data_IF_019067499361
#
_entry.id   IF_019067499361
#
_cell.length_a   1.000
_cell.length_b   1.000
_cell.length_c   1.000
_cell.angle_alpha   90.00
_cell.angle_beta   90.00
_cell.angle_gamma   90.00
#
_symmetry.space_group_name_H-M   'P 1'
#
loop_
_entity.id
_entity.type
_entity.pdbx_description
1 polymer ?
#
# COMPACT_ATOMS: atom_id res chain seq x y z
N UNK A 1 -1.83 -46.55 -11.94
CA UNK A 1 -2.08 -45.79 -10.59
C UNK A 1 -1.73 -44.47 -10.86
N UNK A 2 -3.01 -43.32 -10.93
CA UNK A 2 -1.83 -41.97 -11.12
C UNK A 2 -2.99 -41.22 -10.05
N UNK A 3 -3.11 -39.91 -9.53
CA UNK A 3 -3.42 -39.31 -8.48
C UNK A 3 -4.52 -38.66 -9.63
N UNK A 4 -5.70 -37.89 -9.30
CA UNK A 4 -6.22 -36.73 -9.59
C UNK A 4 -5.46 -35.46 -9.78
N UNK A 5 -5.35 -34.58 -10.69
CA UNK A 5 -4.86 -33.39 -11.03
C UNK A 5 -6.02 -32.45 -11.17
N UNK A 6 -5.49 -31.36 -11.49
CA UNK A 6 -6.17 -29.89 -11.80
C UNK A 6 -5.60 -29.52 -12.91
N UNK A 7 -6.59 -29.53 -14.18
CA UNK A 7 -6.13 -28.59 -15.25
C UNK A 7 -5.82 -27.28 -15.46
N UNK A 8 -4.44 -26.94 -16.07
CA UNK A 8 -3.93 -25.74 -15.77
C UNK A 8 -5.11 -24.08 -16.83
N UNK A 9 -5.37 -24.80 -17.98
CA UNK A 9 -6.29 -24.36 -18.18
C UNK A 9 -7.42 -24.10 -18.15
N UNK A 10 -8.18 -25.02 -17.62
CA UNK A 10 -9.64 -24.76 -17.50
C UNK A 10 -10.21 -24.69 -15.55
N UNK A 11 -9.14 -25.13 -15.15
CA UNK A 11 -9.25 -25.05 -13.14
C UNK A 11 -10.37 -26.40 -13.19
N UNK A 12 -10.43 -27.79 -13.69
CA UNK A 12 -10.91 -28.67 -13.90
C UNK A 12 -10.44 -29.73 -13.56
N UNK A 13 -11.17 -30.26 -12.57
CA UNK A 13 -10.29 -31.69 -11.82
C UNK A 13 -10.61 -32.67 -12.67
N UNK A 14 -9.85 -33.44 -13.21
CA UNK A 14 -9.37 -34.44 -14.01
C UNK A 14 -8.85 -35.78 -13.17
N UNK A 15 -10.05 -36.81 -13.97
CA UNK A 15 -10.03 -37.73 -13.33
C UNK A 15 -8.71 -38.81 -12.75
N UNK A 16 -8.75 -39.21 -11.62
CA UNK A 16 -7.59 -39.97 -11.12
C UNK A 16 -7.68 -41.69 -11.98
N UNK A 17 -6.31 -42.53 -11.82
CA UNK A 17 -6.39 -43.97 -12.16
C UNK A 17 -5.76 -44.65 -11.24
N UNK A 18 -7.13 -45.44 -11.15
CA UNK A 18 -6.72 -46.61 -9.97
C UNK A 18 -5.58 -47.79 -10.40
N UNK A 19 -5.13 -48.10 -9.70
CA UNK A 19 -3.72 -49.08 -9.50
C UNK A 19 -4.88 -50.72 -9.87
N UNK A 20 -4.79 -51.69 -10.86
CA UNK A 20 -5.29 -52.76 -10.72
C UNK A 20 -4.09 -53.85 -10.87
N UNK A 21 -4.14 -54.76 -10.43
CA UNK A 21 -3.28 -55.87 -9.83
C UNK A 21 -3.85 -57.26 -9.68
N UNK A 22 -3.30 -58.48 -9.79
CA UNK A 22 -3.80 -59.48 -9.59
C UNK A 22 -2.37 -60.48 -9.20
N UNK A 23 -3.46 -61.92 -8.23
CA UNK A 23 -2.46 -62.96 -7.80
C UNK A 23 -2.06 -63.88 -8.72
N UNK A 24 -1.12 -63.65 -9.50
CA UNK A 24 -0.57 -64.19 -10.95
C UNK A 24 -0.77 -65.90 -10.67
N UNK A 25 -0.46 -66.39 -9.44
CA UNK A 25 -0.66 -68.21 -8.48
C UNK A 25 -2.09 -68.38 -8.93
N UNK A 26 -2.95 -67.23 -8.69
CA UNK A 26 -4.25 -68.06 -8.07
C UNK A 26 -4.96 -67.21 -9.66
N UNK A 27 -4.24 -67.11 -10.68
CA UNK A 27 -4.68 -66.52 -11.66
C UNK A 27 -4.49 -68.04 -12.35
N UNK A 28 -3.24 -68.79 -12.40
CA UNK A 28 -2.61 -69.83 -12.63
C UNK A 28 -3.39 -71.07 -12.44
N UNK A 29 -3.53 -71.09 -11.34
CA UNK A 29 -4.50 -72.17 -10.81
C UNK A 29 -5.92 -72.06 -11.21
N UNK A 30 -6.72 -71.23 -11.20
CA UNK A 30 -7.82 -71.40 -11.64
C UNK A 30 -7.50 -71.49 -13.48
N UNK A 31 -6.57 -70.86 -14.42
CA UNK A 31 -6.65 -71.17 -15.75
C UNK A 31 -6.48 -72.85 -15.69
N UNK A 32 -5.62 -73.40 -14.85
CA UNK A 32 -5.13 -74.85 -14.75
C UNK A 32 -6.41 -75.65 -14.77
N UNK A 33 -7.40 -75.09 -13.42
CA UNK A 33 -8.74 -75.99 -13.33
C UNK A 33 -9.99 -75.63 -14.27
N UNK A 34 -9.32 -74.82 -15.07
CA UNK A 34 -11.01 -74.76 -16.68
C UNK A 34 -10.74 -75.64 -17.58
N UNK A 35 -12.21 -75.93 -18.18
CA UNK A 35 -12.40 -76.54 -18.87
C UNK A 35 -12.18 -75.90 -20.31
N UNK A 36 -11.90 -76.71 -21.39
CA UNK A 36 -11.79 -75.73 -22.95
C UNK A 36 -13.09 -75.57 -23.19
N UNK A 37 -12.97 -73.77 -23.47
CA UNK A 37 -14.68 -73.13 -23.76
C UNK A 37 -14.89 -72.01 -22.46
N UNK A 38 -14.55 -72.33 -21.22
CA UNK A 38 -14.96 -72.35 -20.01
C UNK A 38 -14.39 -70.51 -20.06
N UNK A 39 -14.59 -69.76 -19.23
CA UNK A 39 -14.57 -68.07 -18.79
C UNK A 39 -14.53 -68.35 -17.66
N UNK A 40 -13.04 -68.23 -17.00
CA UNK A 40 -12.31 -68.33 -16.16
C UNK A 40 -12.27 -66.46 -14.91
N UNK A 41 -13.23 -65.64 -14.26
CA UNK A 41 -12.94 -65.36 -13.55
C UNK A 41 -11.84 -64.95 -12.64
N UNK A 42 -11.04 -63.79 -12.87
CA UNK A 42 -9.47 -63.72 -11.87
C UNK A 42 -9.98 -62.12 -11.09
N UNK A 43 -9.57 -62.45 -9.74
CA UNK A 43 -9.86 -61.65 -9.16
C UNK A 43 -8.96 -60.58 -8.89
N UNK A 44 -9.72 -59.33 -8.99
CA UNK A 44 -8.56 -58.05 -9.38
C UNK A 44 -8.26 -57.48 -7.48
N UNK A 45 -7.04 -56.80 -7.43
CA UNK A 45 -7.10 -56.21 -6.33
C UNK A 45 -6.66 -54.88 -6.98
N UNK A 46 -7.88 -53.79 -6.67
CA UNK A 46 -7.97 -52.43 -6.99
C UNK A 46 -6.86 -51.70 -5.65
N UNK A 47 -6.05 -50.60 -6.26
CA UNK A 47 -5.42 -50.09 -5.39
C UNK A 47 -6.06 -48.24 -5.45
N UNK A 48 -6.91 -46.92 -4.80
CA UNK A 48 -6.69 -46.06 -5.07
C UNK A 48 -5.58 -45.39 -4.63
N UNK A 49 -5.11 -44.74 -5.82
CA UNK A 49 -4.44 -43.26 -5.44
C UNK A 49 -4.81 -42.48 -4.09
N UNK A 50 -3.74 -41.82 -3.43
CA UNK A 50 -3.61 -40.89 -2.21
C UNK A 50 -4.73 -39.61 -2.31
N UNK A 51 -4.94 -38.97 -3.72
CA UNK A 51 -5.53 -37.91 -4.08
C UNK A 51 -6.44 -38.43 -4.97
N UNK A 52 -7.79 -38.90 -4.89
CA UNK A 52 -8.74 -39.06 -5.47
C UNK A 52 -9.54 -37.85 -6.59
N UNK A 53 -10.52 -37.92 -7.09
CA UNK A 53 -11.41 -36.57 -7.80
C UNK A 53 -11.94 -36.21 -6.87
N UNK A 54 -12.84 -36.93 -5.91
CA UNK A 54 -13.57 -36.23 -4.61
C UNK A 54 -12.83 -35.41 -4.32
N UNK A 55 -11.79 -36.16 -3.57
CA UNK A 55 -10.77 -35.73 -2.67
C UNK A 55 -10.16 -34.21 -3.08
N UNK A 56 -9.73 -34.18 -4.20
CA UNK A 56 -8.99 -33.06 -4.94
C UNK A 56 -10.40 -32.14 -5.26
N UNK A 57 -11.69 -32.54 -5.65
CA UNK A 57 -12.71 -31.73 -5.49
C UNK A 57 -13.42 -30.70 -4.22
N UNK A 58 -13.12 -31.39 -3.11
CA UNK A 58 -13.64 -31.29 -2.01
C UNK A 58 -13.09 -30.23 -1.40
N UNK A 59 -11.34 -30.26 -2.02
CA UNK A 59 -10.37 -29.47 -1.09
C UNK A 59 -10.11 -28.22 -2.23
N UNK A 60 -10.49 -27.98 -3.31
CA UNK A 60 -10.48 -27.01 -4.29
C UNK A 60 -11.37 -25.40 -4.09
N UNK A 61 -10.71 -24.73 -3.52
CA UNK A 61 -11.12 -23.39 -3.08
C UNK A 61 -11.92 -23.20 -1.73
N UNK A 62 -11.54 -24.62 -1.11
CA UNK A 62 -11.75 -24.46 0.48
C UNK A 62 -11.77 -23.79 1.50
N UNK A 63 -10.86 -23.72 1.56
CA UNK A 63 -10.12 -22.74 2.95
C UNK A 63 -9.87 -21.28 1.95
N UNK A 64 -10.65 -20.36 3.43
CA UNK A 64 -10.03 -18.96 3.48
C UNK A 64 -8.82 -18.49 3.68
N UNK A 65 -8.25 -18.56 3.04
CA UNK A 65 -6.32 -18.42 3.36
C UNK A 65 -6.03 -16.76 3.71
N UNK A 66 -6.90 -15.84 3.39
CA UNK A 66 -6.16 -14.41 3.81
C UNK A 66 -7.38 -13.66 3.37
N UNK A 67 -8.10 -11.89 4.45
CA UNK A 67 -8.95 -11.51 3.94
C UNK A 67 -8.30 -10.27 4.38
N UNK A 68 -8.45 -9.34 3.58
CA UNK A 68 -8.56 -7.68 3.54
C UNK A 68 -10.01 -6.80 3.63
N UNK A 69 -9.66 -6.07 4.05
CA UNK A 69 -11.36 -4.76 4.42
C UNK A 69 -11.04 -3.60 4.45
N UNK A 70 -11.38 -2.96 3.50
CA UNK A 70 -11.05 -0.91 3.37
C UNK A 70 -12.52 -0.41 3.20
N UNK A 71 -12.44 0.57 3.76
CA UNK A 71 -13.72 1.48 3.99
C UNK A 71 -13.21 2.37 2.61
N UNK A 72 -14.41 2.32 1.95
CA UNK A 72 -14.27 3.36 0.67
C UNK A 72 -14.98 4.95 0.49
N UNK A 73 -14.25 5.60 0.91
CA UNK A 73 -14.52 6.93 0.95
C UNK A 73 -14.53 7.73 -0.45
N UNK A 74 -15.06 9.45 -0.11
CA UNK A 74 -14.70 10.01 -1.21
C UNK A 74 -15.71 10.49 -2.25
N UNK A 75 -16.06 10.68 -3.41
CA UNK A 75 -16.71 10.90 -4.47
C UNK A 75 -17.80 9.90 -5.12
N UNK A 76 -18.40 9.78 -5.63
CA UNK A 76 -19.12 8.87 -6.60
C UNK A 76 -18.45 8.35 -7.63
N UNK A 77 -17.56 9.16 -8.60
CA UNK A 77 -16.94 8.50 -8.89
C UNK A 77 -15.43 7.22 -8.89
N UNK A 78 -15.21 8.30 -7.32
CA UNK A 78 -14.16 7.56 -6.80
C UNK A 78 -14.23 5.85 -6.31
N UNK A 79 -15.90 6.14 -5.30
CA UNK A 79 -16.68 4.66 -5.16
C UNK A 79 -16.84 4.16 -6.24
N UNK A 80 -16.83 4.05 -8.04
CA UNK A 80 -17.30 3.56 -9.14
C UNK A 80 -15.66 2.94 -9.35
N UNK A 81 -14.86 4.11 -9.53
CA UNK A 81 -13.61 3.12 -10.13
C UNK A 81 -13.20 2.41 -9.02
N UNK A 82 -12.84 2.03 -7.74
CA UNK A 82 -12.33 1.51 -6.79
C UNK A 82 -13.34 -0.35 -7.26
N UNK A 83 -14.97 -0.28 -6.98
CA UNK A 83 -15.34 -1.30 -7.44
C UNK A 83 -14.96 -1.64 -8.87
N UNK A 84 -15.19 -0.58 -9.97
CA UNK A 84 -14.65 -1.58 -11.55
C UNK A 84 -13.50 -2.07 -11.44
N UNK A 85 -12.53 -1.31 -11.12
CA UNK A 85 -10.99 -2.14 -10.46
C UNK A 85 -10.85 -3.32 -9.32
N UNK A 86 -11.95 -3.60 -8.76
CA UNK A 86 -12.49 -5.10 -7.73
C UNK A 86 -12.65 -6.18 -8.66
N UNK A 87 -13.73 -5.31 -9.36
CA UNK A 87 -14.18 -6.20 -10.32
C UNK A 87 -13.74 -7.02 -11.42
N UNK A 88 -12.74 -6.38 -11.78
CA UNK A 88 -11.61 -6.86 -12.63
C UNK A 88 -10.97 -7.93 -12.33
N UNK A 89 -10.54 -7.28 -11.19
CA UNK A 89 -9.65 -8.24 -10.17
C UNK A 89 -10.46 -9.53 -9.27
N UNK A 90 -11.69 -10.08 -9.52
CA UNK A 90 -13.07 -10.61 -8.95
C UNK A 90 -12.50 -11.92 -9.95
N UNK A 91 -12.27 -13.11 -9.38
CA UNK A 91 -12.55 -14.28 -10.40
C UNK A 91 -11.09 -15.38 -10.34
N UNK A 92 -10.07 -14.00 -10.34
CA UNK A 92 -8.82 -14.43 -10.99
C UNK A 92 -8.87 -15.70 -10.24
N UNK A 93 -8.21 -17.02 -10.80
CA UNK A 93 -7.50 -17.96 -10.33
C UNK A 93 -5.86 -18.04 -10.73
N UNK A 94 -5.02 -18.14 -10.15
CA UNK A 94 -3.64 -18.32 -10.08
C UNK A 94 -3.21 -20.08 -9.54
N UNK A 95 -2.94 -20.68 -11.01
CA UNK A 95 -2.40 -22.08 -10.72
C UNK A 95 -0.50 -21.97 -9.83
N UNK A 96 -0.68 -23.12 -9.47
CA UNK A 96 0.96 -23.67 -8.80
C UNK A 96 2.04 -22.45 -9.63
N UNK A 97 2.53 -21.79 -8.77
CA UNK A 97 3.72 -20.94 -9.76
C UNK A 97 3.41 -19.82 -10.02
N UNK A 98 2.44 -19.52 -10.90
CA UNK A 98 1.84 -18.55 -11.43
C UNK A 98 1.92 -16.86 -10.62
N UNK A 99 2.02 -16.18 -11.18
CA UNK A 99 1.88 -14.42 -10.56
C UNK A 99 0.46 -13.61 -10.85
N UNK A 100 0.31 -13.22 -10.13
CA UNK A 100 -0.52 -12.23 -10.32
C UNK A 100 0.08 -10.56 -10.29
N UNK A 101 -0.46 -9.69 -11.07
CA UNK A 101 -0.02 -8.85 -11.39
C UNK A 101 -1.31 -7.65 -11.60
N UNK A 102 -1.46 -6.92 -10.97
CA UNK A 102 -2.35 -5.62 -10.52
C UNK A 102 -3.06 -5.37 -11.90
N UNK A 103 -1.76 -4.48 -12.53
CA UNK A 103 -1.58 -3.83 -14.03
C UNK A 103 -1.64 -4.47 -14.76
N UNK A 104 -1.49 -5.71 -14.86
CA UNK A 104 -1.46 -6.14 -16.39
C UNK A 104 -3.25 -7.30 -16.18
N UNK A 105 -3.77 -7.48 -15.07
CA UNK A 105 -5.32 -7.83 -14.68
C UNK A 105 -6.41 -6.57 -14.98
N UNK A 106 -6.09 -5.05 -14.63
CA UNK A 106 -6.53 -4.01 -14.82
C UNK A 106 -6.36 -3.34 -15.95
N UNK A 107 -5.55 -3.44 -16.47
CA UNK A 107 -4.73 -2.72 -17.97
C UNK A 107 -4.35 -1.30 -17.32
N UNK A 108 -4.59 -0.43 -18.67
CA UNK A 108 -4.59 1.17 -18.32
C UNK A 108 -5.69 1.59 -17.85
N UNK A 109 -6.22 2.54 -16.56
CA UNK A 109 -7.42 2.87 -16.31
C UNK A 109 -7.65 4.19 -16.87
N UNK A 110 -8.02 4.03 -18.31
CA UNK A 110 -8.60 5.52 -19.07
C UNK A 110 -9.92 5.14 -19.18
N UNK A 111 -10.18 6.42 -19.64
CA UNK A 111 -12.16 6.77 -19.45
C UNK A 111 -12.83 5.36 -20.85
N UNK A 112 -11.85 5.02 -21.82
CA UNK A 112 -12.53 4.25 -22.58
C UNK A 112 -12.94 2.59 -21.96
N UNK A 113 -11.89 2.10 -20.79
CA UNK A 113 -12.26 1.18 -20.17
C UNK A 113 -13.58 1.83 -19.20
N UNK A 114 -14.25 2.48 -19.09
CA UNK A 114 -15.62 3.18 -18.10
C UNK A 114 -14.72 3.66 -16.86
N UNK A 115 -13.60 4.26 -16.63
CA UNK A 115 -12.75 4.91 -15.13
C UNK A 115 -13.24 6.49 -15.55
N UNK A 116 -13.64 7.11 -14.62
CA UNK A 116 -13.82 7.94 -14.07
C UNK A 116 -12.75 9.37 -13.73
N UNK A 117 -12.75 10.49 -14.10
CA UNK A 117 -11.89 11.83 -13.10
C UNK A 117 -12.78 11.55 -11.24
N UNK A 118 -11.77 11.17 -11.02
CA UNK A 118 -11.75 11.49 -9.66
C UNK A 118 -10.84 12.27 -8.67
N UNK A 119 -10.53 12.47 -7.74
CA UNK A 119 -9.47 13.22 -6.65
C UNK A 119 -8.34 12.19 -6.56
N UNK A 120 -7.30 12.89 -7.09
CA UNK A 120 -5.65 11.82 -6.51
C UNK A 120 -4.94 12.78 -6.12
N UNK A 121 -3.53 12.80 -5.54
CA UNK A 121 -2.91 13.77 -5.21
C UNK A 121 -1.49 13.51 -5.38
N UNK A 122 -1.47 14.82 -6.36
CA UNK A 122 -0.38 14.67 -7.14
C UNK A 122 0.30 16.11 -7.23
N UNK A 123 1.71 16.46 -7.26
CA UNK A 123 2.70 17.78 -6.93
C UNK A 123 2.05 18.37 -5.51
N UNK A 124 1.80 17.70 -4.46
CA UNK A 124 1.31 18.32 -3.51
C UNK A 124 -0.19 19.21 -3.25
N UNK A 125 -0.53 18.27 -4.33
CA UNK A 125 -2.31 19.19 -4.66
C UNK A 125 -3.18 18.24 -4.77
N UNK A 126 -4.66 18.09 -4.45
CA UNK A 126 -5.54 17.56 -5.37
C UNK A 126 -6.12 17.63 -6.53
N UNK A 127 -6.09 16.65 -7.66
CA UNK A 127 -6.26 17.14 -8.75
C UNK A 127 -7.18 15.70 -9.25
N UNK A 128 -8.23 16.11 -10.19
CA UNK A 128 -8.59 14.88 -10.85
C UNK A 128 -7.90 14.53 -11.99
N UNK A 129 -8.10 13.02 -11.76
CA UNK A 129 -7.51 12.03 -12.99
C UNK A 129 -8.25 11.24 -12.88
N UNK A 130 -8.16 10.71 -14.57
CA UNK A 130 -9.41 9.51 -14.69
C UNK A 130 -8.68 8.09 -13.95
N UNK A 131 -9.37 7.47 -12.88
CA UNK A 131 -9.12 6.05 -12.47
C UNK A 131 -8.92 6.30 -10.89
N UNK A 132 -8.94 7.61 -10.44
CA UNK A 132 -8.85 8.20 -8.95
C UNK A 132 -9.38 7.52 -8.39
N UNK A 133 -8.63 6.73 -7.20
CA UNK A 133 -8.99 5.60 -5.99
C UNK A 133 -8.65 4.31 -6.34
N UNK A 134 -7.64 3.93 -7.60
CA UNK A 134 -7.96 2.13 -7.93
C UNK A 134 -6.86 1.77 -7.09
N UNK A 135 -5.52 2.44 -6.42
CA UNK A 135 -4.48 2.05 -5.43
C UNK A 135 -5.46 1.57 -3.71
N UNK A 136 -6.44 1.50 -4.01
CA UNK A 136 -7.24 1.33 -2.62
C UNK A 136 -7.47 -0.23 -2.90
N UNK A 137 -7.57 -0.33 -4.03
CA UNK A 137 -8.43 -1.87 -4.71
C UNK A 137 -6.65 -2.71 -4.23
N UNK A 138 -5.74 -2.22 -4.70
CA UNK A 138 -4.53 -2.82 -4.99
C UNK A 138 -3.85 -3.01 -3.45
N UNK A 139 -4.11 -2.21 -2.26
CA UNK A 139 -3.86 -1.93 -1.24
C UNK A 139 -4.99 -3.16 -0.45
N UNK A 140 -5.93 -3.07 -0.88
CA UNK A 140 -6.47 -4.23 0.00
C UNK A 140 -6.31 -5.49 -0.38
N UNK A 141 -5.96 -5.87 -1.82
CA UNK A 141 -5.67 -7.19 -2.10
C UNK A 141 -4.23 -7.01 -1.31
N UNK A 142 -3.31 -6.84 -1.75
CA UNK A 142 -2.05 -6.60 -0.33
C UNK A 142 -2.47 -7.19 0.85
N UNK A 143 -2.96 -6.50 1.71
CA UNK A 143 -3.36 -6.72 2.73
C UNK A 143 -4.19 -8.09 3.43
N UNK A 144 -5.15 -8.17 1.85
CA UNK A 144 -5.52 -9.63 1.73
C UNK A 144 -4.50 -11.00 2.30
N UNK A 145 -3.46 -10.27 0.98
CA UNK A 145 -2.06 -11.44 1.03
C UNK A 145 -1.40 -11.52 2.24
N UNK A 146 -1.16 -10.17 2.70
CA UNK A 146 -0.62 -9.72 3.99
C UNK A 146 -0.76 -11.23 5.19
N UNK A 147 -2.55 -11.87 5.14
CA UNK A 147 -2.51 -12.83 6.04
C UNK A 147 -2.24 -14.19 5.38
N UNK A 148 -1.49 -13.83 4.37
CA UNK A 148 -1.13 -15.82 3.50
C UNK A 148 0.49 -15.89 3.73
N UNK A 149 0.26 -16.79 3.54
CA UNK A 149 1.96 -17.41 3.09
C UNK A 149 2.16 -17.69 1.47
N UNK A 150 1.53 -16.84 0.82
CA UNK A 150 1.63 -16.36 -0.69
C UNK A 150 2.92 -15.47 -0.57
N UNK A 151 3.98 -15.46 -1.82
CA UNK A 151 5.16 -14.70 -1.86
C UNK A 151 4.57 -13.50 -2.46
N UNK A 152 5.39 -12.28 -2.03
CA UNK A 152 5.09 -11.02 -2.64
C UNK A 152 6.18 -10.95 -3.46
N UNK A 153 5.63 -10.62 -4.61
CA UNK A 153 6.78 -10.29 -5.16
C UNK A 153 7.18 -8.97 -5.36
N UNK A 154 6.40 -8.06 -5.69
CA UNK A 154 6.49 -6.34 -5.95
C UNK A 154 5.70 -5.81 -4.89
N UNK A 155 5.78 -4.86 -4.79
CA UNK A 155 5.36 -3.69 -3.46
C UNK A 155 5.64 -2.54 -3.58
N UNK A 156 5.21 -1.11 -3.99
CA UNK A 156 5.24 -0.18 -3.44
C UNK A 156 4.64 0.81 -2.48
N UNK A 157 4.97 1.41 -1.66
CA UNK A 157 4.56 2.44 -0.42
C UNK A 157 3.90 3.38 -1.02
N UNK A 158 2.62 3.95 -0.65
CA UNK A 158 2.70 5.64 -0.98
C UNK A 158 3.28 6.62 -0.36
N UNK A 159 3.51 7.45 -0.97
CA UNK A 159 4.44 8.87 -0.72
C UNK A 159 3.65 9.64 0.58
N UNK A 160 2.50 9.08 0.92
CA UNK A 160 1.77 9.52 1.99
C UNK A 160 0.74 8.72 2.65
N UNK A 161 0.53 8.65 4.06
CA UNK A 161 -0.44 7.58 4.54
C UNK A 161 -2.19 8.12 3.85
N UNK A 162 -2.12 6.61 3.57
CA UNK A 162 -3.11 6.81 2.82
C UNK A 162 -5.02 6.20 3.76
N UNK A 163 -4.65 5.94 5.33
CA UNK A 163 -5.40 5.96 5.92
C UNK A 163 -6.61 4.68 5.85
N UNK A 164 -6.97 4.04 4.78
CA UNK A 164 -8.00 2.77 4.52
C UNK A 164 -7.41 1.96 4.70
N UNK A 165 -6.20 1.02 4.92
CA UNK A 165 -5.46 0.60 5.63
C UNK A 165 -3.97 0.77 6.21
N UNK A 166 -3.60 -0.28 7.15
CA UNK A 166 -2.31 0.14 8.72
C UNK A 166 -1.58 0.49 7.57
N UNK A 167 -0.62 1.71 8.30
CA UNK A 167 0.73 2.02 7.39
C UNK A 167 1.93 0.98 7.47
N UNK A 168 2.48 0.63 6.10
CA UNK A 168 3.33 -0.33 5.91
C UNK A 168 2.55 -1.14 5.26
N UNK A 169 1.25 -1.31 5.07
CA UNK A 169 0.40 -2.53 4.36
C UNK A 169 -0.44 -2.15 3.37
N UNK A 170 0.22 -1.30 2.64
CA UNK A 170 -0.76 -0.28 1.61
C UNK A 170 0.44 -0.96 0.51
N UNK A 171 -0.28 -0.53 -0.70
CA UNK A 171 0.44 -0.80 -2.01
C UNK A 171 -0.04 0.22 -3.09
N UNK A 172 0.94 1.23 -3.42
CA UNK A 172 0.80 1.94 -4.73
C UNK A 172 0.96 1.24 -6.08
N UNK A 173 0.26 1.83 -7.19
CA UNK A 173 0.00 1.18 -8.63
C UNK A 173 -0.12 2.50 -9.41
N UNK A 174 1.02 2.18 -10.21
CA UNK A 174 0.84 3.37 -11.18
C UNK A 174 1.30 2.52 -12.90
N UNK A 175 0.01 2.28 -13.81
CA UNK A 175 0.30 1.67 -15.11
C UNK A 175 1.56 1.74 -15.44
N UNK A 176 2.46 0.80 -16.12
CA UNK A 176 4.03 0.85 -16.71
C UNK A 176 4.76 1.39 -15.99
N UNK A 177 4.78 1.77 -14.73
CA UNK A 177 5.63 1.77 -13.54
C UNK A 177 5.67 1.62 -12.40
N UNK A 178 4.82 1.43 -11.28
CA UNK A 178 4.99 0.85 -10.15
C UNK A 178 3.79 -0.12 -10.16
N UNK A 179 4.06 -1.44 -9.86
CA UNK A 179 2.62 -2.67 -9.68
C UNK A 179 2.34 -3.32 -8.22
N UNK A 180 1.78 -4.46 -8.31
CA UNK A 180 1.24 -4.79 -6.84
C UNK A 180 1.37 -6.34 -7.15
N UNK A 181 2.47 -7.26 -7.09
CA UNK A 181 2.15 -8.54 -7.83
C UNK A 181 2.92 -9.63 -6.43
N UNK A 182 2.25 -10.74 -6.71
CA UNK A 182 2.51 -11.53 -5.68
C UNK A 182 2.11 -13.16 -6.51
N UNK A 183 2.66 -14.41 -6.09
CA UNK A 183 2.64 -15.63 -6.48
C UNK A 183 1.81 -16.80 -5.61
N UNK A 184 1.37 -17.21 -6.57
CA UNK A 184 1.13 -18.67 -5.90
C UNK A 184 2.27 -19.84 -5.66
N UNK A 185 2.84 -20.13 -4.90
CA UNK A 185 3.75 -20.73 -4.69
C UNK A 185 3.24 -21.97 -3.73
N UNK A 186 1.95 -21.59 -3.86
CA UNK A 186 1.26 -23.16 -3.17
C UNK A 186 1.18 -24.50 -4.43
N UNK A 187 0.72 -25.65 -4.08
CA UNK A 187 0.77 -26.62 -4.81
C UNK A 187 -0.58 -26.74 -5.34
N UNK A 188 -1.64 -25.66 -4.98
CA UNK A 188 -2.88 -26.28 -5.60
C UNK A 188 -3.68 -24.39 -5.60
N UNK A 189 -4.56 -24.22 -6.98
CA UNK A 189 -4.97 -22.78 -7.24
C UNK A 189 -5.52 -22.25 -6.14
N UNK A 190 -5.34 -20.84 -6.21
CA UNK A 190 -5.69 -19.90 -5.80
C UNK A 190 -6.69 -19.07 -6.53
N UNK A 191 -7.70 -18.64 -5.91
CA UNK A 191 -8.61 -17.70 -6.24
C UNK A 191 -9.16 -16.05 -5.51
N UNK A 192 -8.89 -14.92 -6.58
CA UNK A 192 -8.98 -13.67 -5.78
C UNK A 192 -10.85 -13.50 -5.99
N UNK A 193 -11.21 -13.26 -4.61
CA UNK A 193 -13.08 -12.81 -4.39
C UNK A 193 -12.42 -11.56 -4.29
N UNK A 194 -13.67 -10.47 -4.84
CA UNK A 194 -13.81 -9.20 -4.09
C UNK A 194 -15.37 -8.95 -4.00
N UNK A 195 -15.47 -8.12 -3.07
CA UNK A 195 -16.92 -7.74 -2.63
C UNK A 195 -17.21 -6.27 -2.75
N UNK A 196 -17.29 -5.39 -3.44
CA UNK A 196 -18.00 -4.59 -2.96
C UNK A 196 -19.00 -3.96 -2.77
N UNK A 197 -19.32 -3.55 -1.09
CA UNK A 197 -20.94 -3.17 -0.56
C UNK A 197 -20.95 -2.32 0.18
N UNK A 198 -22.43 -2.15 0.64
CA UNK A 198 -22.80 -0.64 1.86
C UNK A 198 -23.26 -1.29 3.06
N UNK A 199 -22.78 -0.72 3.88
CA UNK A 199 -22.88 -1.37 5.13
C UNK A 199 -23.13 -0.25 6.05
N UNK A 200 -24.25 -0.15 6.65
CA UNK A 200 -24.84 1.06 7.72
C UNK A 200 -24.34 2.65 6.95
N UNK A 201 -24.55 2.35 5.81
CA UNK A 201 -24.66 4.22 4.85
C UNK A 201 -22.90 3.88 4.13
N UNK A 202 -21.94 3.23 4.66
CA UNK A 202 -20.34 3.48 4.18
C UNK A 202 -20.02 2.09 3.30
N UNK A 203 -19.75 2.47 2.32
CA UNK A 203 -19.14 1.66 1.28
C UNK A 203 -17.64 1.22 1.56
N UNK A 204 -17.56 -0.25 1.89
CA UNK A 204 -16.73 -1.04 1.66
C UNK A 204 -16.03 -2.05 0.67
N UNK A 205 -14.91 -2.26 0.86
CA UNK A 205 -14.39 -3.11 -0.33
C UNK A 205 -13.81 -4.46 0.61
N UNK A 206 -14.27 -5.74 0.17
CA UNK A 206 -13.67 -7.03 0.89
C UNK A 206 -12.67 -7.47 -0.18
N UNK A 207 -11.94 -8.12 0.32
CA UNK A 207 -10.84 -9.17 -0.86
C UNK A 207 -10.51 -10.28 -0.06
N UNK A 208 -11.24 -11.45 -0.61
CA UNK A 208 -11.23 -12.49 0.09
C UNK A 208 -10.07 -13.47 -1.24
N UNK A 209 -9.29 -14.53 -0.46
CA UNK A 209 -8.24 -15.46 -1.43
C UNK A 209 -8.41 -16.57 -0.59
N UNK A 210 -9.14 -17.77 -2.05
CA UNK A 210 -9.03 -18.99 -1.28
C UNK A 210 -8.43 -19.57 -2.17
N UNK A 211 -8.11 -21.02 -1.40
CA UNK A 211 -7.25 -21.64 -1.84
C UNK A 211 -7.51 -22.94 -1.14
N UNK A 212 -6.35 -23.93 -1.04
CA UNK A 212 -6.34 -25.59 -0.25
C UNK A 212 -5.60 -24.89 0.74
N UNK A 213 -5.77 -24.87 1.91
CA UNK A 213 -4.67 -24.82 3.51
C UNK A 213 -4.75 -26.23 3.56
N UNK A 214 -3.39 -27.14 3.15
CA UNK A 214 -2.88 -28.50 4.07
C UNK A 214 -1.91 -28.36 4.86
N UNK A 215 -2.09 -27.63 5.43
CA UNK A 215 -0.59 -27.55 6.91
C UNK A 215 -1.29 -26.66 7.79
N UNK A 216 -2.43 -26.18 7.47
CA UNK A 216 -3.11 -25.29 8.48
C UNK A 216 -2.25 -23.65 8.59
N UNK A 217 -1.17 -23.41 7.96
CA UNK A 217 -0.47 -21.89 8.73
C UNK A 217 -0.99 -21.13 8.19
N UNK A 218 -0.71 -19.70 8.78
CA UNK A 218 -1.85 -18.69 8.71
C UNK A 218 -0.82 -17.61 9.07
N UNK A 219 -0.73 -15.77 8.64
CA UNK A 219 -0.36 -15.22 8.78
C UNK A 219 -1.11 -13.94 9.55
N UNK A 220 0.08 -13.13 10.51
CA UNK A 220 -0.45 -12.64 11.01
C UNK A 220 0.10 -10.99 10.38
N UNK A 221 -0.44 -9.86 10.14
CA UNK A 221 0.84 -8.73 9.84
C UNK A 221 1.17 -8.15 11.36
N UNK A 222 2.36 -7.54 11.11
CA UNK A 222 2.44 -6.37 12.37
C UNK A 222 2.90 -5.15 11.60
N UNK A 223 3.15 -4.45 12.44
CA UNK A 223 3.91 -2.94 12.26
C UNK A 223 4.08 -2.21 13.74
N UNK A 224 5.43 -1.32 13.33
CA UNK A 224 5.36 -0.53 14.07
C UNK A 224 5.94 1.25 13.42
N UNK A 225 5.21 2.11 13.96
CA UNK A 225 5.29 3.38 14.01
C UNK A 225 6.20 4.24 14.43
N UNK A 226 7.01 4.99 13.75
CA UNK A 226 8.44 5.79 14.21
C UNK A 226 8.52 6.99 13.25
N UNK A 227 10.01 7.62 13.80
CA UNK A 227 9.84 9.10 13.12
C UNK A 227 8.75 9.97 12.73
N UNK A 228 8.66 10.41 13.60
CA UNK A 228 7.19 11.34 13.63
C UNK A 228 7.66 12.93 13.07
N UNK A 229 6.99 13.32 12.28
CA UNK A 229 7.26 14.53 11.96
C UNK A 229 6.07 15.63 11.89
N UNK A 230 6.10 16.47 12.75
CA UNK A 230 5.13 17.40 12.50
C UNK A 230 4.07 18.39 11.35
N UNK A 231 3.22 18.79 11.18
CA UNK A 231 3.14 19.55 10.34
C UNK A 231 3.54 20.83 9.86
N UNK A 232 3.96 21.19 8.96
CA UNK A 232 4.45 22.78 9.12
C UNK A 232 3.49 23.52 8.09
N UNK A 233 3.66 24.69 8.36
CA UNK A 233 2.67 25.57 7.94
C UNK A 233 3.53 26.46 6.60
N UNK A 234 2.90 26.02 5.50
CA UNK A 234 3.55 26.67 4.25
C UNK A 234 2.05 27.86 4.02
N UNK A 235 2.27 29.10 3.07
CA UNK A 235 1.78 30.28 2.22
C UNK A 235 1.63 29.94 1.06
N UNK A 236 0.47 30.25 0.44
CA UNK A 236 0.10 29.69 -0.92
C UNK A 236 -1.04 31.24 -1.62
N UNK A 237 -0.33 32.13 -1.94
CA UNK A 237 -0.88 33.44 -2.81
C UNK A 237 -2.15 32.82 -3.21
N UNK A 238 -3.62 33.50 -3.26
CA UNK A 238 -4.73 33.42 -3.93
C UNK A 238 -5.35 34.83 -4.27
N UNK A 239 -5.30 35.34 -5.08
CA UNK A 239 -6.45 36.76 -5.07
C UNK A 239 -7.74 36.75 -5.09
N UNK A 240 -8.18 35.45 -4.80
CA UNK A 240 -9.53 35.08 -4.32
C UNK A 240 -9.72 35.99 -2.70
N UNK A 241 -8.66 35.90 -1.95
CA UNK A 241 -8.61 35.93 -0.29
C UNK A 241 -8.75 37.30 -0.37
N UNK A 242 -9.31 37.93 0.71
CA UNK A 242 -9.94 39.22 1.09
C UNK A 242 -8.03 40.04 1.60
N UNK A 243 -8.08 41.30 0.80
CA UNK A 243 -6.62 41.78 1.99
C UNK A 243 -6.88 41.93 3.01
N UNK A 244 -5.25 41.33 4.04
CA UNK A 244 -5.51 41.29 5.08
C UNK A 244 -6.03 40.41 5.94
N UNK A 245 -6.66 39.07 5.03
CA UNK A 245 -6.95 38.18 5.10
C UNK A 245 -6.38 36.79 5.28
N UNK A 246 -6.29 35.52 5.89
CA UNK A 246 -5.55 34.34 5.73
C UNK A 246 -6.99 33.15 5.97
N UNK A 247 -6.64 31.87 4.93
CA UNK A 247 -7.73 31.04 5.29
C UNK A 247 -6.83 29.72 4.87
N UNK A 248 -7.58 28.71 5.48
CA UNK A 248 -6.72 27.52 5.32
C UNK A 248 -7.22 26.61 4.14
N UNK A 249 -6.48 26.57 3.59
CA UNK A 249 -7.03 25.91 2.18
C UNK A 249 -7.51 24.49 2.71
N UNK A 250 -9.04 23.87 2.54
CA UNK A 250 -9.65 22.88 2.95
C UNK A 250 -9.41 21.77 1.78
N UNK A 251 -8.63 22.01 0.20
CA UNK A 251 -8.79 20.86 -0.19
C UNK A 251 -7.51 19.80 0.35
N UNK A 252 -6.59 20.67 1.01
CA UNK A 252 -5.47 19.76 1.47
C UNK A 252 -5.05 19.78 2.95
N UNK A 253 -6.02 18.68 3.85
CA UNK A 253 -5.67 18.34 5.36
C UNK A 253 -4.32 18.07 5.38
N UNK A 254 -3.83 18.70 6.65
CA UNK A 254 -2.16 18.81 7.24
C UNK A 254 -2.16 17.03 7.86
N UNK A 255 -1.85 16.73 7.98
CA UNK A 255 -1.35 15.45 8.98
C UNK A 255 0.39 15.35 9.29
N UNK A 256 0.69 14.38 10.37
CA UNK A 256 1.73 13.98 10.48
C UNK A 256 2.70 13.09 9.71
N UNK A 257 3.67 13.38 8.95
CA UNK A 257 4.39 11.88 8.37
C UNK A 257 5.06 10.84 9.12
N UNK A 258 5.87 10.37 9.02
CA UNK A 258 5.78 9.12 9.81
C UNK A 258 6.37 8.00 8.53
N UNK A 259 7.30 7.37 9.38
CA UNK A 259 7.86 5.75 8.72
C UNK A 259 7.30 4.33 9.66
N UNK A 260 7.00 3.84 9.08
CA UNK A 260 5.79 2.05 9.66
C UNK A 260 6.96 1.48 8.87
N UNK A 261 7.24 0.34 9.90
CA UNK A 261 8.31 -0.60 9.47
C UNK A 261 7.28 -2.04 9.75
N UNK A 262 6.58 -2.67 8.53
CA UNK A 262 6.13 -3.89 8.76
C UNK A 262 6.45 -5.39 8.76
N UNK A 263 5.91 -6.32 8.92
CA UNK A 263 6.92 -8.08 9.60
C UNK A 263 5.06 -8.59 8.68
N UNK A 264 5.42 -9.63 8.15
CA UNK A 264 4.12 -10.79 7.92
C UNK A 264 4.84 -11.94 9.16
N UNK A 265 4.09 -11.96 9.98
CA UNK A 265 4.74 -13.27 10.83
C UNK A 265 3.44 -14.53 10.16
N UNK A 266 4.21 -15.96 10.14
CA UNK A 266 3.81 -16.98 10.01
C UNK A 266 3.93 -17.93 11.01
N UNK A 267 2.89 -18.71 11.11
CA UNK A 267 2.40 -19.81 12.73
C UNK A 267 2.24 -20.83 11.52
N UNK A 268 2.13 -21.94 12.48
CA UNK A 268 1.56 -23.26 12.52
C UNK A 268 0.29 -23.19 12.91
N UNK A 269 -0.61 -23.96 12.27
CA UNK A 269 -1.83 -24.37 13.00
C UNK A 269 -2.07 -24.47 14.55
N UNK A 270 -1.06 -24.60 15.31
CA UNK A 270 -1.42 -24.93 16.54
C UNK A 270 -0.66 -23.58 17.46
N UNK A 271 -0.37 -22.51 16.35
CA UNK A 271 -0.04 -21.31 17.30
C UNK A 271 1.63 -20.94 17.51
N UNK A 272 2.45 -22.50 16.76
CA UNK A 272 4.26 -22.22 17.26
C UNK A 272 4.49 -21.81 15.88
N UNK A 273 5.15 -20.20 16.36
CA UNK A 273 5.69 -19.03 15.83
C UNK A 273 6.73 -20.25 14.61
N UNK A 274 6.52 -20.17 13.55
CA UNK A 274 7.39 -20.34 12.37
C UNK A 274 8.46 -19.21 11.82
N UNK A 275 7.92 -18.36 11.12
CA UNK A 275 8.92 -16.96 10.70
C UNK A 275 8.17 -15.90 10.96
N UNK A 276 9.44 -15.05 10.94
CA UNK A 276 9.19 -13.25 11.00
C UNK A 276 9.75 -12.87 10.23
N UNK A 277 8.35 -12.47 8.68
CA UNK A 277 9.47 -11.90 7.85
C UNK A 277 9.15 -10.40 8.03
N UNK A 278 10.37 -9.99 7.30
CA UNK A 278 10.29 -8.50 7.46
C UNK A 278 10.07 -7.67 6.00
N UNK A 279 8.54 -6.70 5.98
CA UNK A 279 8.39 -6.54 4.73
C UNK A 279 9.44 -4.95 4.46
N UNK A 280 9.87 -4.68 5.34
CA UNK A 280 10.94 -3.35 5.67
C UNK A 280 10.01 -2.36 5.93
N UNK A 281 10.72 -0.67 5.83
CA UNK A 281 9.95 0.51 6.16
C UNK A 281 9.45 0.97 4.87
N UNK A 282 8.04 1.72 5.21
CA UNK A 282 7.56 2.72 4.45
C UNK A 282 7.76 4.01 4.61
N UNK A 283 8.11 4.95 4.19
CA UNK A 283 7.90 6.09 4.66
C UNK A 283 7.05 7.26 4.12
N UNK A 284 6.35 7.61 4.92
CA UNK A 284 4.84 8.66 4.53
C UNK A 284 5.26 10.25 4.85
N UNK A 285 5.48 10.82 3.55
CA UNK A 285 5.56 12.43 3.89
C UNK A 285 4.84 13.21 4.61
N UNK A 286 5.26 14.24 5.52
CA UNK A 286 4.52 14.68 6.34
C UNK A 286 3.62 15.82 5.18
N UNK A 287 2.12 16.10 5.56
CA UNK A 287 1.66 16.97 4.70
C UNK A 287 1.75 18.33 5.51
N UNK A 288 1.72 19.59 5.12
CA UNK A 288 2.03 20.87 5.82
C UNK A 288 0.41 21.76 5.36
N UNK A 289 -0.05 22.41 6.48
CA UNK A 289 -0.75 23.42 6.99
C UNK A 289 -0.61 24.28 5.60
N UNK A 290 -1.27 24.24 4.82
CA UNK A 290 -1.67 25.32 3.58
C UNK A 290 -2.52 26.66 3.79
N UNK A 291 -1.70 27.93 4.12
CA UNK A 291 -3.09 28.89 4.50
C UNK A 291 -2.53 29.73 3.11
N UNK A 292 -4.19 29.93 2.64
CA UNK A 292 -4.16 31.27 1.93
C UNK A 292 -4.13 32.02 2.03
N UNK A 293 -3.57 33.61 1.30
CA UNK A 293 -3.49 35.05 1.24
C UNK A 293 -3.36 35.51 -0.12
N UNK A 294 -3.68 36.75 0.20
CA UNK A 294 -4.07 37.88 -0.87
C UNK A 294 -2.50 37.76 -1.41
N UNK A 295 -2.07 38.02 -2.43
CA UNK A 295 -0.83 38.39 -2.96
C UNK A 295 -0.59 39.71 -2.95
N UNK A 296 -1.18 40.62 -2.31
CA UNK A 296 -1.26 42.38 -2.22
C UNK A 296 -0.85 42.37 -0.55
N UNK A 297 -1.11 41.50 -0.13
CA UNK A 297 -0.63 41.61 1.30
C UNK A 297 1.00 41.20 1.78
N UNK A 298 1.99 41.00 0.64
CA UNK A 298 3.25 41.02 0.50
C UNK A 298 3.94 39.65 1.07
N UNK A 299 5.10 39.46 1.30
CA UNK A 299 5.18 38.22 1.61
C UNK A 299 5.08 37.78 3.44
N UNK A 300 4.63 36.58 3.12
CA UNK A 300 4.09 36.25 4.37
C UNK A 300 4.67 36.09 5.39
N UNK A 301 6.69 36.01 5.23
CA UNK A 301 7.55 35.54 5.88
C UNK A 301 7.76 37.03 6.66
N UNK A 302 7.08 38.28 6.68
CA UNK A 302 7.49 39.76 6.77
C UNK A 302 6.61 39.81 8.14
N UNK A 303 5.20 39.02 7.93
CA UNK A 303 4.29 39.23 8.86
C UNK A 303 4.67 39.00 10.08
N UNK A 304 3.81 39.73 11.24
CA UNK A 304 4.35 39.52 12.58
C UNK A 304 3.09 39.00 13.29
N UNK A 305 3.29 37.55 13.69
CA UNK A 305 2.54 36.48 13.87
C UNK A 305 1.94 35.64 13.29
N UNK A 306 2.41 35.80 11.46
CA UNK A 306 1.81 35.29 10.88
C UNK A 306 0.53 35.86 10.95
N UNK A 307 0.68 37.42 10.74
CA UNK A 307 -1.25 38.36 10.97
C UNK A 307 -0.61 39.08 9.19
N UNK A 308 -1.46 38.87 8.44
CA UNK A 308 -1.13 40.08 6.78
C UNK A 308 -1.53 41.60 7.50
N UNK A 309 -0.65 42.32 6.64
CA UNK A 309 -0.91 43.95 7.72
C UNK A 309 -2.14 44.13 6.85
N UNK A 310 -2.95 44.70 7.63
CA UNK A 310 -4.03 45.50 6.75
C UNK A 310 -4.15 46.31 5.66
N UNK A 311 -4.77 46.09 4.75
CA UNK A 311 -4.86 47.14 3.79
C UNK A 311 -4.79 48.40 4.20
N UNK A 312 -4.02 49.28 3.49
CA UNK A 312 -3.35 50.52 3.68
C UNK A 312 -2.26 51.18 4.87
N UNK A 313 -1.76 49.81 5.43
CA UNK A 313 -0.95 50.30 6.24
C UNK A 313 0.22 49.95 5.58
N UNK A 314 1.16 51.12 4.97
CA UNK A 314 2.14 50.55 4.44
C UNK A 314 3.54 50.12 6.06
N UNK A 315 4.59 49.17 5.25
CA UNK A 315 5.39 48.81 6.33
C UNK A 315 5.87 50.25 7.12
N UNK A 316 5.53 50.23 8.10
CA UNK A 316 6.56 51.83 8.67
C UNK A 316 7.92 51.73 8.54
N UNK A 317 8.25 52.97 7.96
CA UNK A 317 9.39 53.24 8.18
C UNK A 317 9.12 54.31 9.73
N UNK A 318 9.53 53.56 11.03
CA UNK A 318 9.78 54.47 11.74
C UNK A 318 10.71 55.48 11.67
N UNK A 319 10.28 56.69 11.16
CA UNK A 319 10.65 57.66 11.34
C UNK A 319 11.01 58.14 12.64
N UNK A 320 11.61 58.04 13.91
CA UNK A 320 11.15 58.50 15.36
C UNK A 320 11.24 59.96 15.15
N UNK A 321 9.83 60.20 15.78
CA UNK A 321 9.57 61.73 15.89
C UNK A 321 10.23 61.91 17.52
N UNK A 322 11.46 62.01 18.06
CA UNK A 322 11.79 62.68 19.32
C UNK A 322 11.97 63.86 19.49
N UNK A 323 10.59 64.34 20.14
CA UNK A 323 10.44 65.61 21.12
C UNK A 323 11.66 65.63 22.20
N UNK A 324 12.64 66.62 21.74
CA UNK A 324 14.10 66.26 23.13
C UNK A 324 13.36 67.92 23.59
N UNK A 325 13.71 67.54 24.58
CA UNK A 325 13.86 68.99 25.69
C UNK A 325 15.51 68.72 26.54
N UNK A 326 16.35 69.63 26.05
CA UNK A 326 17.75 69.36 26.35
C UNK A 326 18.08 69.41 28.19
N UNK A 327 19.31 69.13 28.17
CA UNK A 327 20.03 69.93 29.20
C UNK A 327 21.61 68.80 29.04
N UNK A 328 22.87 69.68 28.31
CA UNK A 328 24.03 70.03 28.11
C UNK A 328 24.52 69.78 29.82
N UNK A 329 25.57 68.89 29.36
CA UNK A 329 26.90 68.95 30.71
C UNK A 329 28.21 68.08 29.85
N UNK A 330 29.14 68.29 29.51
CA UNK A 330 30.71 68.25 28.98
C UNK A 330 30.93 67.42 29.85
N UNK A 331 32.19 66.70 29.07
CA UNK A 331 33.63 67.01 29.24
C UNK A 331 34.32 65.44 28.99
N UNK A 332 35.16 65.83 27.47
CA UNK A 332 36.09 65.01 27.18
C UNK A 332 37.25 64.11 27.65
N UNK A 333 36.96 63.29 26.63
CA UNK A 333 39.30 63.16 26.67
C UNK A 333 39.34 61.19 26.50
N UNK A 334 39.77 61.16 25.33
CA UNK A 334 41.14 60.55 25.35
C UNK A 334 40.78 58.75 25.03
N UNK A 335 41.45 58.47 23.47
CA UNK A 335 43.02 59.04 22.91
C UNK A 335 43.37 57.29 22.75
N UNK A 336 43.59 57.17 21.57
CA UNK A 336 44.56 56.12 21.08
C UNK A 336 44.18 54.72 20.02
N UNK A 337 44.31 55.06 19.13
CA UNK A 337 45.69 54.44 18.62
C UNK A 337 45.31 52.25 18.46
N UNK A 338 45.51 51.76 17.70
CA UNK A 338 46.06 51.70 16.01
C UNK A 338 46.29 50.50 16.40
N UNK A 339 46.29 49.61 14.59
CA UNK A 339 47.14 48.66 14.78
C UNK A 339 46.33 47.41 13.53
N UNK A 340 46.60 47.64 12.32
CA UNK A 340 46.43 46.55 11.71
C UNK A 340 47.72 46.60 11.29
N UNK A 341 48.75 45.22 10.53
CA UNK A 341 47.92 44.53 9.48
C UNK A 341 48.66 43.07 9.37
N UNK A 342 48.04 42.38 8.27
CA UNK A 342 48.92 41.46 7.32
C UNK A 342 49.05 40.02 7.70
N UNK A 343 48.49 39.84 6.55
CA UNK A 343 49.58 38.87 4.64
C UNK A 343 50.08 37.83 5.21
N UNK A 344 49.78 36.44 4.62
CA UNK A 344 50.51 35.49 4.57
C UNK A 344 49.66 34.35 3.88
N UNK A 345 49.65 34.44 2.68
CA UNK A 345 50.07 33.79 1.39
C UNK A 345 51.26 32.50 1.26
N UNK A 346 50.47 31.26 0.81
CA UNK A 346 51.84 30.19 0.44
C UNK A 346 50.95 29.14 0.17
N UNK A 347 50.33 28.84 -1.11
CA UNK A 347 51.18 28.01 -2.30
C UNK A 347 51.19 26.40 -1.99
N UNK A 348 51.47 25.88 -3.25
CA UNK A 348 51.83 25.32 -3.93
C UNK A 348 51.97 23.42 -3.23
N UNK A 349 51.20 22.47 -3.98
CA UNK A 349 51.19 22.02 -5.39
C UNK A 349 51.13 20.49 -4.92
N UNK A 350 50.23 19.75 -6.60
CA UNK A 350 50.86 18.96 -7.33
C UNK A 350 50.45 17.21 -6.71
N UNK A 351 49.64 16.60 -7.45
CA UNK A 351 49.94 15.68 -7.94
C UNK A 351 49.60 14.34 -7.73
N UNK A 352 48.63 12.97 -8.13
CA UNK A 352 48.93 12.42 -8.98
C UNK A 352 47.72 11.13 -9.51
N UNK A 353 46.84 11.46 -10.58
CA UNK A 353 46.46 9.94 -11.44
C UNK A 353 46.15 8.52 -10.76
N UNK A 354 45.24 8.42 -11.37
CA UNK A 354 44.33 6.71 -11.01
C UNK A 354 43.07 6.65 -10.65
N UNK A 355 42.82 6.47 -12.63
CA UNK A 355 41.71 5.62 -13.22
C UNK A 355 40.29 5.12 -12.29
N UNK A 356 39.43 5.71 -13.37
CA UNK A 356 38.03 4.75 -13.82
C UNK A 356 37.47 4.31 -12.98
N UNK A 357 36.46 4.67 -12.38
CA UNK A 357 35.01 3.51 -12.40
C UNK A 357 34.05 4.48 -12.61
N UNK A 358 33.58 4.56 -13.88
CA UNK A 358 32.01 4.90 -14.31
C UNK A 358 30.96 4.37 -13.89
N UNK A 359 30.38 4.89 -12.61
CA UNK A 359 29.02 4.43 -12.64
C UNK A 359 28.05 5.69 -12.99
N UNK A 360 27.50 5.70 -14.04
CA UNK A 360 26.34 6.60 -14.10
C UNK A 360 25.16 6.50 -13.80
N UNK A 361 25.15 7.42 -12.26
CA UNK A 361 23.52 7.26 -11.30
C UNK A 361 23.23 8.40 -12.58
N UNK A 362 21.96 8.26 -13.17
CA UNK A 362 21.24 8.80 -14.02
C UNK A 362 20.16 9.38 -12.79
N UNK A 363 20.07 10.99 -12.70
CA UNK A 363 18.80 11.77 -12.36
C UNK A 363 17.56 10.54 -12.21
N UNK A 364 17.50 10.35 -11.00
CA UNK A 364 16.04 10.03 -10.14
C UNK A 364 15.30 11.08 -10.24
N UNK A 365 14.42 11.43 -11.93
CA UNK A 365 13.30 12.64 -11.92
C UNK A 365 12.33 11.81 -11.25
N UNK A 366 12.26 12.89 -9.88
CA UNK A 366 10.96 12.36 -9.09
C UNK A 366 9.56 12.48 -9.70
N UNK A 367 9.09 11.05 -10.29
CA UNK A 367 7.91 10.80 -10.46
C UNK A 367 6.89 11.13 -9.55
N UNK A 368 5.94 11.59 -9.30
CA UNK A 368 4.72 11.94 -8.22
C UNK A 368 4.36 10.38 -8.61
N UNK A 369 4.22 9.60 -7.47
CA UNK A 369 3.17 8.64 -7.66
C UNK A 369 1.39 9.31 -7.74
N UNK A 370 0.82 8.83 -7.95
CA UNK A 370 -0.54 9.50 -7.74
C UNK A 370 -1.07 8.99 -6.38
N UNK A 371 -0.91 9.76 -5.97
CA UNK A 371 -1.68 9.18 -4.39
C UNK A 371 -2.99 9.48 -3.77
N UNK A 372 -3.72 8.59 -3.33
CA UNK A 372 -5.58 8.79 -3.85
C UNK A 372 -5.69 9.45 -2.45
N UNK A 373 -5.18 10.26 -1.71
CA UNK A 373 -5.39 11.44 -0.72
C UNK A 373 -7.15 11.90 -0.79
N UNK A 374 -7.50 11.47 -0.18
CA UNK A 374 -8.94 11.61 0.43
C UNK A 374 -9.11 13.27 0.90
N UNK A 375 -9.82 13.89 -0.11
CA UNK A 375 -10.43 15.17 -0.29
C UNK A 375 -12.13 15.06 0.55
N UNK A 376 -12.14 14.36 1.61
CA UNK A 376 -13.56 14.03 2.06
C UNK A 376 -13.74 15.45 2.92
N UNK A 377 -14.42 16.21 2.51
CA UNK A 377 -15.14 17.52 3.37
C UNK A 377 -15.68 16.77 4.38
N UNK A 378 -15.77 16.83 5.48
CA UNK A 378 -16.78 16.52 6.76
C UNK A 378 -15.99 16.46 8.01
N UNK A 379 -16.68 17.47 8.67
CA UNK A 379 -16.36 18.57 9.63
C UNK A 379 -15.79 17.73 10.96
N UNK A 380 -15.18 18.70 11.71
CA UNK A 380 -13.80 18.50 12.62
C UNK A 380 -14.35 17.29 13.75
N UNK A 381 -14.00 16.54 13.52
CA UNK A 381 -13.98 15.05 14.69
C UNK A 381 -12.67 15.56 15.77
N UNK A 382 -12.31 16.21 16.31
CA UNK A 382 -11.08 16.15 16.70
C UNK A 382 -11.21 15.25 18.05
N UNK A 383 -10.03 14.45 17.55
CA UNK A 383 -9.46 13.20 18.11
C UNK A 383 -8.15 13.86 18.39
N UNK A 384 -8.21 13.71 20.17
CA UNK A 384 -7.23 13.53 21.13
C UNK A 384 -6.27 12.33 20.74
N UNK A 385 -4.68 12.24 21.13
CA UNK A 385 -3.84 11.28 21.25
C UNK A 385 -4.49 10.74 22.06
N UNK A 386 -5.37 9.55 21.94
CA UNK A 386 -5.50 8.37 22.49
C UNK A 386 -6.01 7.13 22.05
N UNK A 387 -4.95 6.02 22.14
CA UNK A 387 -5.43 4.53 21.55
C UNK A 387 -6.03 4.49 20.01
N UNK A 388 -5.22 5.23 19.21
CA UNK A 388 -5.59 3.99 17.79
C UNK A 388 -5.51 2.78 17.60
N UNK A 389 -5.99 1.82 18.95
CA UNK A 389 -6.52 0.59 18.53
C UNK A 389 -7.48 0.48 17.82
N UNK A 390 -7.39 0.60 16.02
CA UNK A 390 -8.15 -0.17 15.17
C UNK A 390 -8.02 -1.76 15.68
N UNK A 391 -8.65 -2.33 16.86
CA UNK A 391 -9.06 -3.33 16.90
C UNK A 391 -10.75 -3.86 16.03
N UNK A 392 -10.11 -4.34 14.93
CA UNK A 392 -10.73 -4.86 14.26
C UNK A 392 -10.99 -6.65 14.93
N UNK A 393 -12.31 -6.35 15.75
CA UNK A 393 -12.92 -7.39 16.24
C UNK A 393 -13.84 -8.08 14.89
N UNK A 394 -13.08 -9.41 14.72
CA UNK A 394 -13.52 -10.30 13.60
C UNK A 394 -15.25 -11.26 14.18
N UNK A 395 -15.69 -10.49 14.02
CA UNK A 395 -16.89 -11.58 14.49
C UNK A 395 -16.68 -13.04 14.88
N UNK A 396 -17.24 -13.21 16.52
CA UNK A 396 -17.49 -14.32 16.72
C UNK A 396 -18.34 -14.96 16.02
N UNK A 397 -17.21 -16.39 15.08
CA UNK A 397 -18.02 -16.91 14.17
C UNK A 397 -17.15 -17.61 12.97
N UNK A 398 -16.63 -16.73 12.71
CA UNK A 398 -16.08 -16.48 11.55
C UNK A 398 -14.44 -16.95 11.46
N UNK A 399 -13.83 -17.28 12.60
CA UNK A 399 -12.78 -18.00 13.03
C UNK A 399 -12.37 -19.33 12.34
N UNK A 400 -11.57 -20.20 11.76
CA UNK A 400 -11.10 -21.28 11.73
C UNK A 400 -11.33 -21.62 12.79
N UNK A 401 -11.41 -23.04 12.96
CA UNK A 401 -11.62 -23.56 14.30
C UNK A 401 -10.17 -23.45 15.21
N UNK A 402 -9.60 -23.20 15.77
CA UNK A 402 -8.84 -22.87 16.66
C UNK A 402 -8.10 -21.25 17.34
N UNK A 403 -8.88 -20.56 17.02
CA UNK A 403 -8.89 -19.26 17.94
C UNK A 403 -10.03 -19.28 19.10
#
# INVERSE_FOLDING_TARGET
MANAVIDPDTCEVLPHTVGVDFDTAQAQRLFQQAQEGETVEVPLTVTQPDITQEILADRLFADLLGQGTSQVSGSSNRKFNVKLSAEACNGVILMPGEEFSYNNTTGSRSADKGYLPAPVYSGGASVDETGGGICQTSSTIYYAVLHTTLEIVERHAHMYSVGYVPDGMDATVYFGLSDFRFKNNTDYPVKIVTESYDKNGLRYLTVKLYGTNVDGRYAVPERTQFDFVSPTTQYRADESIPQGTTKVDAKQNAYTGRSARAWRVIYEKDGTLVEKQDLGVSTYKMRPTTILYNPADGDPSTWVDGVPPKPGTQPGTETGAGTGTGTQTGTESGGGTGGEPAVGTGTDSETSAGESGSSSSAPTEDIPAPDTGDGAADGPAQSSPEDDHYGYEIPAGELPPGY
#
